data_IF_611577083092
#
_entry.id   IF_611577083092
#
_cell.length_a   1.000
_cell.length_b   1.000
_cell.length_c   1.000
_cell.angle_alpha   90.00
_cell.angle_beta   90.00
_cell.angle_gamma   90.00
#
_symmetry.space_group_name_H-M   'P 1'
#
loop_
_entity.id
_entity.type
_entity.pdbx_description
1 polymer ?
#
# COMPACT_ATOMS: atom_id res chain seq x y z
N UNK A 1 -8.07 3.31 -1.22
CA UNK A 1 -7.74 1.94 -0.46
C UNK A 1 -7.55 0.46 -1.37
N UNK A 2 -8.25 0.30 -2.55
CA UNK A 2 -8.21 -0.74 -3.23
C UNK A 2 -6.47 -0.79 -3.80
N UNK A 3 -6.27 0.14 -4.89
CA UNK A 3 -4.84 0.57 -5.29
C UNK A 3 -3.69 0.12 -4.00
N UNK A 4 -3.76 1.41 -3.31
CA UNK A 4 -2.71 0.55 -1.82
C UNK A 4 -2.81 -1.28 -1.23
N UNK A 5 -3.20 -2.02 -1.16
CA UNK A 5 -4.03 -3.41 -0.73
C UNK A 5 -3.35 -3.90 -1.91
N UNK A 6 -3.79 -3.52 -3.23
CA UNK A 6 -3.15 -4.21 -4.36
C UNK A 6 -1.52 -4.20 -4.82
N UNK A 7 -0.67 -3.77 -4.40
CA UNK A 7 0.02 -2.93 -4.17
C UNK A 7 1.01 -3.84 -2.81
N UNK A 8 0.43 -3.78 -1.36
CA UNK A 8 0.61 -4.72 -0.44
C UNK A 8 0.83 -6.13 -0.62
N UNK A 9 -0.56 -7.06 -1.42
CA UNK A 9 -0.73 -8.35 -1.74
C UNK A 9 0.56 -8.10 -3.33
N UNK A 10 1.18 -7.48 -3.92
CA UNK A 10 2.04 -8.14 -4.57
C UNK A 10 3.29 -8.13 -4.45
N UNK A 11 3.81 -6.66 -3.26
CA UNK A 11 5.33 -6.88 -2.56
C UNK A 11 5.45 -8.61 -1.65
N UNK A 12 3.99 -8.52 -1.00
CA UNK A 12 4.27 -9.97 -0.54
C UNK A 12 4.33 -11.35 -1.24
N UNK A 13 3.54 -10.70 -2.48
CA UNK A 13 3.47 -12.61 -3.14
C UNK A 13 4.87 -12.50 -4.00
N UNK A 14 5.75 -11.01 -4.22
CA UNK A 14 6.88 -11.50 -4.34
C UNK A 14 7.81 -11.66 -3.46
N UNK A 15 8.08 -11.04 -2.46
CA UNK A 15 8.77 -11.77 -1.32
C UNK A 15 9.08 -13.08 -1.38
N UNK A 16 7.52 -13.52 -0.87
CA UNK A 16 7.33 -15.32 -0.86
C UNK A 16 7.87 -15.66 -2.17
N UNK A 17 7.67 -15.60 -3.50
CA UNK A 17 8.35 -15.81 -4.69
C UNK A 17 10.00 -15.46 -4.53
N UNK A 18 10.13 -15.05 -3.80
CA UNK A 18 12.18 -14.93 -4.30
C UNK A 18 12.44 -13.57 -4.93
N UNK A 19 11.51 -13.02 -4.85
CA UNK A 19 11.86 -11.19 -5.35
C UNK A 19 12.15 -11.25 -6.87
N UNK A 20 11.02 -11.96 -7.74
CA UNK A 20 11.66 -12.23 -8.89
C UNK A 20 10.71 -11.01 -9.96
N UNK A 21 9.75 -10.17 -9.44
CA UNK A 21 9.24 -9.46 -10.42
C UNK A 21 9.52 -8.22 -9.66
N UNK A 22 9.81 -7.59 -8.67
CA UNK A 22 9.92 -6.40 -8.66
C UNK A 22 11.68 -5.84 -7.67
N UNK A 23 12.43 -5.15 -8.86
CA UNK A 23 13.85 -4.79 -8.39
C UNK A 23 14.10 -4.54 -6.89
N UNK A 24 14.93 -5.51 -6.27
CA UNK A 24 14.96 -4.95 -4.87
C UNK A 24 16.65 -4.63 -4.81
N UNK A 25 16.73 -4.14 -3.15
CA UNK A 25 18.42 -3.21 -2.64
C UNK A 25 18.87 -4.43 -1.95
N UNK A 26 18.46 -5.09 -1.25
CA UNK A 26 18.73 -5.84 -0.19
C UNK A 26 17.31 -6.90 0.18
N UNK A 27 18.05 -7.90 0.81
CA UNK A 27 16.93 -9.66 0.80
C UNK A 27 15.05 -8.89 1.50
N UNK A 28 15.24 -8.10 2.12
CA UNK A 28 14.09 -7.87 2.74
C UNK A 28 13.13 -6.24 2.40
N UNK A 29 13.44 -6.26 1.35
CA UNK A 29 13.02 -4.98 0.50
C UNK A 29 11.45 -4.69 0.24
N UNK A 30 10.83 -5.86 -0.22
CA UNK A 30 9.61 -6.33 -0.77
C UNK A 30 8.94 -6.48 0.52
N UNK A 31 9.56 -7.21 1.52
CA UNK A 31 8.62 -7.10 2.75
C UNK A 31 8.55 -6.01 3.78
N UNK A 32 9.71 -5.09 3.57
CA UNK A 32 9.49 -3.98 3.66
C UNK A 32 8.88 -3.05 3.02
N UNK A 33 8.31 -3.17 2.02
CA UNK A 33 7.47 -2.34 0.83
C UNK A 33 6.14 -2.90 1.58
N UNK A 34 5.69 -4.02 1.46
CA UNK A 34 4.31 -4.70 1.98
C UNK A 34 3.99 -3.86 3.44
N UNK A 35 4.67 -3.69 4.21
CA UNK A 35 4.78 -3.28 5.75
C UNK A 35 4.40 -2.13 5.39
N UNK A 36 5.14 -0.84 5.04
CA UNK A 36 4.89 0.32 4.31
C UNK A 36 3.28 0.61 3.84
N UNK A 37 2.84 -0.31 2.76
CA UNK A 37 1.62 -0.38 2.06
C UNK A 37 0.45 -0.48 2.93
N UNK A 38 0.63 -1.69 3.95
CA UNK A 38 -0.17 -1.74 4.71
C UNK A 38 -1.11 -1.04 5.89
N UNK A 39 0.42 0.02 6.32
CA UNK A 39 0.02 0.89 7.56
C UNK A 39 -0.42 1.82 6.42
N UNK A 40 -0.36 2.40 5.44
CA UNK A 40 -0.65 3.34 4.59
C UNK A 40 -2.49 3.19 4.57
N UNK A 41 -2.66 1.62 4.16
CA UNK A 41 -3.65 1.45 4.21
C UNK A 41 -4.69 1.36 5.43
N UNK A 42 -4.44 1.65 6.87
CA UNK A 42 -4.76 1.14 7.90
C UNK A 42 -4.91 3.08 8.17
N UNK A 43 -4.07 3.74 7.72
CA UNK A 43 -4.19 5.20 8.07
C UNK A 43 -5.04 5.82 7.11
N UNK A 44 -5.38 5.31 5.72
CA UNK A 44 -6.42 5.55 5.27
C UNK A 44 -8.06 5.10 5.34
N UNK A 45 -7.68 4.11 6.14
CA UNK A 45 -8.80 3.27 6.76
C UNK A 45 -9.48 4.52 7.90
N UNK A 46 -8.29 4.91 8.94
CA UNK A 46 -8.78 5.54 9.88
C UNK A 46 -9.13 7.17 9.58
N UNK A 47 -9.16 7.41 8.58
CA UNK A 47 -8.87 8.59 7.63
C UNK A 47 -10.07 9.31 6.67
N UNK A 48 -11.05 7.62 6.96
CA UNK A 48 -11.88 7.66 5.40
C UNK A 48 -12.85 8.71 5.03
N UNK A 49 -13.24 9.03 6.19
CA UNK A 49 -14.53 10.21 6.38
C UNK A 49 -13.88 11.54 6.13
N UNK A 50 -12.65 11.76 6.78
CA UNK A 50 -12.11 12.80 6.83
C UNK A 50 -11.89 13.29 4.91
N UNK A 51 -10.99 11.86 4.29
CA UNK A 51 -10.61 12.15 2.63
C UNK A 51 -11.87 12.67 1.94
N UNK A 52 -12.95 11.64 1.77
CA UNK A 52 -14.26 12.01 1.06
C UNK A 52 -15.04 13.18 1.55
N UNK A 53 -14.79 13.81 2.37
CA UNK A 53 -15.33 14.96 3.45
C UNK A 53 -14.32 16.50 2.14
N UNK A 54 -13.03 16.46 2.18
CA UNK A 54 -12.24 16.86 1.50
C UNK A 54 -12.40 16.94 0.01
N UNK A 55 -12.93 15.74 -0.42
CA UNK A 55 -12.96 15.55 -2.07
C UNK A 55 -14.36 16.52 -2.43
N UNK A 56 -15.69 15.99 -1.48
CA UNK A 56 -16.74 16.99 -1.54
C UNK A 56 -16.60 18.43 -1.44
N UNK A 57 -15.39 18.49 -0.61
CA UNK A 57 -15.18 20.28 -0.57
C UNK A 57 -14.89 20.85 -2.00
N UNK A 58 -13.36 20.06 -2.56
CA UNK A 58 -13.39 20.65 -3.67
C UNK A 58 -14.08 21.07 -4.89
N UNK A 59 -14.83 19.53 -4.77
CA UNK A 59 -15.66 19.06 -6.14
C UNK A 59 -16.74 20.34 -6.44
N UNK A 60 -16.66 20.77 -4.72
CA UNK A 60 -18.24 21.72 -5.17
C UNK A 60 -17.68 23.03 -5.39
#
# INVERSE_FOLDING_TARGET
KLMTYIMATRFLTDYIDGDNYYKIKYPLHNLQRTRVQLTLLQDMEAQWDKMVHIIKKISK
#
